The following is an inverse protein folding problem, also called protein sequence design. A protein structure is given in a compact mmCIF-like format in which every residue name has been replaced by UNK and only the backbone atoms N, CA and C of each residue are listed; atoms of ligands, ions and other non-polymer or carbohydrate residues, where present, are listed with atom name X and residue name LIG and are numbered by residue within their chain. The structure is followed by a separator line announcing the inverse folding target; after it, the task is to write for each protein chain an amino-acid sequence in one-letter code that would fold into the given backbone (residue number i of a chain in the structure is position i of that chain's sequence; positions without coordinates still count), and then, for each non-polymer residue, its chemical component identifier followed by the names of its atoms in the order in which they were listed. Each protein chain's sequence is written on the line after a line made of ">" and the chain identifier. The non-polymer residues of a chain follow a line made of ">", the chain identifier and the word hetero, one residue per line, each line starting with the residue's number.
data_IF_878433948171
#
_entry.id   IF_878433948171
#
_cell.length_a   1.000
_cell.length_b   1.000
_cell.length_c   1.000
_cell.angle_alpha   90.00
_cell.angle_beta   90.00
_cell.angle_gamma   90.00
#
_symmetry.space_group_name_H-M   'P 1'
#
loop_
_entity.id
_entity.type
_entity.pdbx_description
1 polymer ?
#
# COMPACT_ATOMS: atom_id res chain seq x y z
N UNK A 1 9.97 13.73 26.24
CA UNK A 1 9.49 13.10 27.09
C UNK A 1 9.92 12.67 28.22
N UNK A 2 9.64 13.23 29.71
CA UNK A 2 10.99 12.78 30.58
C UNK A 2 10.71 11.55 30.92
N UNK A 3 11.59 10.80 31.37
CA UNK A 3 11.96 9.23 31.84
C UNK A 3 10.79 8.88 32.94
N UNK A 4 10.94 10.02 33.70
CA UNK A 4 9.76 9.98 34.88
C UNK A 4 8.28 9.91 34.74
N UNK A 5 8.02 10.67 33.77
CA UNK A 5 7.03 10.75 33.05
C UNK A 5 6.32 9.30 32.41
N UNK A 6 7.60 8.70 31.48
CA UNK A 6 7.28 7.41 30.80
C UNK A 6 6.73 6.61 32.13
N UNK A 7 7.34 6.46 33.35
CA UNK A 7 7.20 5.48 33.98
C UNK A 7 5.57 5.94 34.99
N UNK A 8 5.30 6.78 35.25
CA UNK A 8 4.21 7.40 35.64
C UNK A 8 3.03 6.89 34.75
N UNK A 9 2.79 6.78 33.29
CA UNK A 9 2.21 6.99 31.85
C UNK A 9 1.67 5.45 32.47
N UNK A 10 3.38 4.44 32.54
CA UNK A 10 2.55 3.04 32.75
C UNK A 10 2.39 2.39 34.14
N UNK A 11 2.20 3.27 35.09
CA UNK A 11 1.55 2.90 36.25
C UNK A 11 2.75 1.87 36.53
N UNK A 12 3.66 2.02 36.40
CA UNK A 12 4.59 1.42 37.39
C UNK A 12 6.08 1.91 38.02
N UNK A 13 6.35 1.79 39.01
CA UNK A 13 7.90 2.30 39.09
C UNK A 13 8.56 2.23 38.55
N UNK A 14 9.78 3.73 39.13
CA UNK A 14 10.68 3.23 38.12
C UNK A 14 12.14 1.99 38.51
N UNK A 15 11.75 1.46 39.08
CA UNK A 15 12.17 0.48 40.11
C UNK A 15 11.71 -1.05 39.43
N UNK A 16 10.85 -0.68 38.94
CA UNK A 16 9.78 -1.95 37.97
C UNK A 16 11.09 -3.07 37.12
N UNK A 17 10.66 -3.82 37.51
CA UNK A 17 11.51 -5.02 36.37
C UNK A 17 10.63 -4.81 34.63
N UNK A 18 11.55 -4.96 34.02
CA UNK A 18 11.34 -4.97 32.61
C UNK A 18 10.34 -5.79 32.33
N UNK A 19 10.19 -6.97 33.06
CA UNK A 19 8.27 -8.17 33.21
C UNK A 19 7.37 -6.75 33.55
N UNK A 20 7.95 -6.32 34.59
CA UNK A 20 6.86 -5.43 34.91
C UNK A 20 6.63 -4.58 34.07
N UNK A 21 6.89 -4.05 33.72
CA UNK A 21 6.66 -2.88 32.41
C UNK A 21 6.12 -3.51 31.15
N UNK A 22 6.84 -4.41 30.75
CA UNK A 22 5.80 -5.09 29.92
C UNK A 22 4.39 -5.57 30.37
N UNK A 23 4.07 -6.43 31.02
CA UNK A 23 2.67 -6.89 31.73
C UNK A 23 1.73 -5.49 31.51
N UNK A 24 2.52 -4.25 32.72
CA UNK A 24 1.77 -3.10 32.99
C UNK A 24 1.89 -2.34 31.43
N UNK A 25 2.22 -2.23 30.09
CA UNK A 25 1.59 -1.70 29.05
C UNK A 25 0.41 -2.85 28.55
N UNK A 26 0.99 -3.92 28.30
CA UNK A 26 -0.14 -5.09 28.27
C UNK A 26 -1.38 -5.06 28.76
N UNK A 27 -1.81 -4.64 29.99
CA UNK A 27 -2.78 -4.10 30.75
C UNK A 27 -3.34 -2.89 30.22
N UNK A 28 -2.65 -2.16 29.83
CA UNK A 28 -3.02 -0.58 29.79
C UNK A 28 -3.38 -0.27 28.19
N UNK A 29 -2.62 -1.24 27.51
CA UNK A 29 -2.92 -1.52 25.91
C UNK A 29 -4.32 -1.74 25.57
N UNK A 30 -4.19 -2.67 26.23
CA UNK A 30 -5.84 -3.27 26.02
C UNK A 30 -7.24 -2.95 26.55
N UNK A 31 -7.05 -1.77 27.76
CA UNK A 31 -7.75 -1.10 28.21
C UNK A 31 -7.98 0.13 27.20
N UNK A 32 -7.29 0.95 26.67
CA UNK A 32 -6.89 1.97 25.83
C UNK A 32 -7.02 1.56 24.17
N UNK A 33 -7.17 0.74 23.86
CA UNK A 33 -7.51 0.21 22.78
C UNK A 33 -8.71 0.89 21.99
N UNK A 34 -8.47 1.13 21.03
CA UNK A 34 -9.76 2.20 20.17
C UNK A 34 -11.16 1.01 19.93
N UNK A 35 -11.08 -0.39 19.77
CA UNK A 35 -12.08 -1.24 19.28
C UNK A 35 -12.91 -1.12 20.37
N UNK A 36 -12.07 -1.26 21.77
CA UNK A 36 -13.19 -0.70 22.94
C UNK A 36 -13.40 -0.04 23.64
N UNK A 37 -13.02 1.70 22.82
CA UNK A 37 -13.20 2.60 22.96
C UNK A 37 -14.48 3.67 21.84
N UNK A 38 -14.75 2.45 20.99
CA UNK A 38 -15.66 3.60 20.52
C UNK A 38 -16.52 4.15 20.13
N UNK A 39 -16.39 4.81 21.03
CA UNK A 39 -17.35 5.94 21.43
C UNK A 39 -16.36 7.10 21.81
N UNK A 40 -14.88 7.10 21.51
CA UNK A 40 -14.03 7.99 22.12
C UNK A 40 -12.72 7.44 21.59
N UNK A 41 -12.61 7.05 19.97
CA UNK A 41 -11.64 6.77 19.23
C UNK A 41 -10.51 7.40 18.79
N UNK A 42 -10.80 8.84 19.03
CA UNK A 42 -9.59 9.93 18.91
C UNK A 42 -8.60 10.02 20.12
N UNK A 43 -9.32 9.97 21.25
CA UNK A 43 -8.50 9.56 22.79
C UNK A 43 -8.12 8.57 22.79
N UNK A 44 -8.82 7.37 22.48
CA UNK A 44 -8.14 5.85 22.69
C UNK A 44 -6.76 5.86 21.65
N UNK A 45 -6.60 6.56 20.36
CA UNK A 45 -5.51 6.20 19.70
C UNK A 45 -4.42 7.64 19.97
N UNK A 46 -4.61 8.69 20.81
CA UNK A 46 -3.63 9.51 21.02
C UNK A 46 -3.34 8.59 22.52
N UNK A 47 -4.22 7.89 23.21
CA UNK A 47 -3.24 7.52 24.83
C UNK A 47 -2.60 6.39 24.33
N UNK A 48 -3.04 5.35 22.89
CA UNK A 48 -2.49 4.33 22.67
C UNK A 48 -1.25 4.51 22.36
N UNK A 49 -0.80 5.33 21.63
CA UNK A 49 0.34 6.70 21.09
C UNK A 49 1.15 7.14 21.93
N UNK A 50 0.75 7.59 23.02
CA UNK A 50 1.90 7.90 24.34
C UNK A 50 1.93 6.90 24.71
N UNK A 51 1.41 5.96 25.20
CA UNK A 51 1.48 4.36 25.83
C UNK A 51 2.71 4.20 24.90
N UNK A 52 2.88 3.67 23.48
CA UNK A 52 3.78 2.94 23.11
C UNK A 52 5.37 4.47 23.22
N UNK A 53 5.36 5.46 23.05
CA UNK A 53 6.13 5.97 23.19
C UNK A 53 6.90 5.75 24.50
N UNK A 54 5.90 6.19 25.99
CA UNK A 54 6.84 5.22 26.83
C UNK A 54 7.10 4.24 27.12
N UNK A 55 6.75 3.60 26.53
CA UNK A 55 6.97 1.88 26.78
C UNK A 55 8.24 1.43 25.76
N UNK A 56 9.10 2.42 24.79
CA UNK A 56 9.68 2.39 23.68
C UNK A 56 10.69 3.23 24.55
N UNK A 57 10.49 4.23 25.07
CA UNK A 57 11.72 4.91 26.07
C UNK A 57 12.23 4.37 27.01
N UNK A 58 11.03 3.90 27.70
CA UNK A 58 11.75 3.17 29.28
C UNK A 58 12.79 1.96 28.75
N UNK A 59 11.86 1.19 28.01
CA UNK A 59 13.06 0.06 27.10
C UNK A 59 14.56 -0.14 26.75
N UNK A 60 14.38 1.66 25.77
CA UNK A 60 15.42 1.39 24.92
C UNK A 60 16.75 1.91 25.88
N UNK A 61 15.98 2.77 26.92
CA UNK A 61 17.06 3.37 28.08
C UNK A 61 17.54 2.42 29.14
N UNK A 62 16.49 1.03 29.39
CA UNK A 62 17.34 0.21 29.96
C UNK A 62 18.10 -0.37 29.41
N UNK A 63 18.26 -0.65 28.23
CA UNK A 63 18.85 -1.37 26.85
C UNK A 63 20.64 -0.86 26.96
N UNK A 64 20.02 0.84 26.82
CA UNK A 64 21.45 1.44 26.95
C UNK A 64 22.24 1.38 28.32
N UNK A 65 21.39 1.03 29.37
CA UNK A 65 22.40 0.98 30.94
C UNK A 65 22.61 -0.66 30.97
N UNK A 66 21.63 -1.03 30.33
CA UNK A 66 22.47 -3.10 30.36
C UNK A 66 23.66 -3.11 29.37
N UNK A 67 24.18 -2.42 28.01
CA UNK A 67 24.76 -2.25 27.80
C UNK A 67 26.15 -1.59 28.77
N UNK A 68 26.02 -0.75 29.76
CA UNK A 68 27.40 0.06 30.25
C UNK A 68 27.86 -1.05 31.26
N UNK A 69 26.97 -2.18 31.47
CA UNK A 69 27.38 -2.51 33.39
C UNK A 69 27.59 -4.31 32.60
N UNK A 70 28.34 -4.92 32.85
CA UNK A 70 28.74 -6.37 32.41
C UNK A 70 29.08 -6.56 33.78
N UNK A 71 28.55 -7.78 33.96
CA UNK A 71 28.27 -8.20 35.48
C UNK A 71 29.25 -8.93 36.83
N UNK A 72 28.97 -8.10 37.31
CA UNK A 72 28.89 -8.97 39.26
C UNK A 72 28.15 -9.89 39.73
N UNK A 73 28.87 -11.23 39.48
CA UNK A 73 27.87 -12.12 40.01
C UNK A 73 27.26 -11.91 41.80
N UNK A 74 26.37 -11.90 42.45
CA UNK A 74 25.86 -11.90 43.72
C UNK A 74 24.86 -13.36 43.71
N UNK A 75 24.71 -14.07 44.41
CA UNK A 75 24.42 -15.18 44.75
C UNK A 75 23.38 -14.84 45.97
N UNK A 76 21.93 -14.94 45.34
CA UNK A 76 20.55 -15.35 46.78
C UNK A 76 19.48 -15.83 46.47
N UNK A 77 19.08 -16.98 47.35
CA UNK A 77 18.68 -17.94 47.43
C UNK A 77 16.97 -18.12 46.83
N UNK A 78 17.01 -19.38 46.59
CA UNK A 78 16.22 -20.20 45.51
C UNK A 78 14.69 -20.09 45.56
N UNK A 79 13.76 -19.47 44.95
CA UNK A 79 12.89 -19.59 45.18
C UNK A 79 12.05 -20.68 43.93
N UNK A 80 11.31 -21.73 44.35
CA UNK A 80 10.82 -23.19 43.61
C UNK A 80 10.37 -22.62 42.10
N UNK A 81 11.03 -23.20 40.95
CA UNK A 81 10.93 -22.81 39.77
C UNK A 81 9.61 -23.14 39.41
N UNK A 82 8.95 -22.68 38.65
CA UNK A 82 7.81 -22.89 37.57
C UNK A 82 8.20 -24.12 36.64
N UNK A 83 7.52 -24.89 36.41
CA UNK A 83 8.24 -26.11 35.03
C UNK A 83 8.54 -25.12 34.20
N UNK A 84 10.29 -25.47 33.24
CA UNK A 84 10.73 -24.96 32.60
C UNK A 84 10.06 -25.25 30.97
N UNK A 85 9.19 -24.64 30.73
CA UNK A 85 8.94 -24.62 29.23
C UNK A 85 10.26 -24.75 28.78
N UNK A 86 10.32 -25.39 27.95
CA UNK A 86 11.90 -25.22 27.21
C UNK A 86 12.26 -24.24 26.50
N UNK A 87 12.99 -23.62 26.72
CA UNK A 87 13.87 -22.15 26.43
C UNK A 87 13.68 -21.84 25.19
N UNK A 88 13.61 -23.27 24.50
CA UNK A 88 12.92 -22.90 22.58
C UNK A 88 12.33 -22.68 22.24
N UNK A 89 10.58 -23.06 23.06
CA UNK A 89 9.64 -22.55 23.21
C UNK A 89 9.31 -21.12 23.03
N UNK A 90 9.91 -20.74 24.64
CA UNK A 90 9.90 -18.74 24.61
C UNK A 90 10.17 -17.96 23.39
N UNK A 91 11.75 -18.66 23.17
CA UNK A 91 12.32 -18.14 21.88
C UNK A 91 11.51 -18.18 20.59
N UNK A 92 10.60 -19.49 20.41
CA UNK A 92 10.11 -19.43 19.32
C UNK A 92 8.69 -18.47 19.50
N UNK A 93 8.04 -18.28 19.90
CA UNK A 93 6.71 -18.07 20.47
C UNK A 93 7.31 -15.94 20.55
N UNK A 94 8.54 -15.51 20.94
CA UNK A 94 9.25 -14.38 20.76
C UNK A 94 9.57 -13.92 19.40
N UNK A 95 9.76 -14.57 18.78
CA UNK A 95 9.93 -14.53 17.57
C UNK A 95 8.71 -14.46 16.46
N UNK A 96 7.78 -14.95 16.64
CA UNK A 96 6.38 -15.28 16.36
C UNK A 96 6.10 -13.83 16.68
N UNK A 97 6.04 -13.38 17.31
CA UNK A 97 5.83 -12.22 18.25
C UNK A 97 5.76 -11.24 16.85
N UNK A 98 7.54 -10.91 16.57
CA UNK A 98 8.21 -10.11 16.27
C UNK A 98 8.09 -10.11 14.83
N UNK A 99 7.88 -11.83 14.29
CA UNK A 99 7.32 -11.60 12.80
C UNK A 99 6.40 -10.71 12.43
N UNK A 100 4.95 -11.34 13.54
CA UNK A 100 3.82 -10.42 13.28
C UNK A 100 3.95 -8.90 13.31
N UNK A 101 4.24 -8.81 14.68
CA UNK A 101 4.77 -7.01 14.85
C UNK A 101 5.46 -6.63 13.35
N UNK A 102 6.45 -7.16 12.76
CA UNK A 102 6.95 -6.51 11.15
C UNK A 102 5.88 -6.65 10.18
N UNK A 103 5.80 -8.06 9.94
CA UNK A 103 4.18 -7.70 8.99
C UNK A 103 2.84 -6.82 8.91
N UNK A 104 2.79 -6.67 10.27
CA UNK A 104 1.94 -5.29 10.61
C UNK A 104 2.29 -3.96 10.34
N UNK A 105 3.43 -3.70 10.49
CA UNK A 105 4.08 -2.20 10.34
C UNK A 105 4.37 -2.66 8.69
N UNK A 106 4.48 -3.48 7.98
CA UNK A 106 4.79 -3.31 6.76
C UNK A 106 3.58 -3.36 5.83
N UNK A 107 2.09 -4.02 6.76
CA UNK A 107 0.99 -3.87 6.14
C UNK A 107 0.02 -2.31 5.56
N UNK A 108 0.39 -2.20 7.15
CA UNK A 108 0.32 -0.40 7.22
C UNK A 108 0.93 0.39 6.34
N UNK A 109 1.99 0.52 6.15
CA UNK A 109 3.01 0.95 4.97
C UNK A 109 2.85 0.76 3.83
N UNK A 110 2.34 -0.47 3.07
CA UNK A 110 1.63 -0.79 2.33
C UNK A 110 -0.02 -0.08 1.87
N UNK A 111 -0.66 -0.28 3.01
CA UNK A 111 -2.00 0.79 3.05
C UNK A 111 -2.10 2.07 2.55
N UNK A 112 -1.06 2.48 3.37
CA UNK A 112 -0.82 4.25 3.23
C UNK A 112 -0.03 4.32 1.74
N UNK A 113 0.41 3.73 1.06
CA UNK A 113 1.05 3.69 0.14
C UNK A 113 -0.05 3.71 -1.28
N UNK A 114 -0.40 2.59 -0.98
CA UNK A 114 -1.77 2.06 -1.88
C UNK A 114 -3.15 3.38 -1.95
N UNK A 115 -3.21 4.56 -0.61
CA UNK A 115 -4.46 5.20 -0.43
C UNK A 115 -3.78 6.53 -0.84
N UNK A 116 -2.45 6.63 -0.95
CA UNK A 116 -1.70 7.88 -1.54
C UNK A 116 -1.77 7.80 -2.92
N UNK A 117 -1.63 6.69 -3.80
CA UNK A 117 -1.66 5.80 -4.76
C UNK A 117 -3.27 6.09 -5.72
N UNK A 118 -4.49 5.72 -4.85
CA UNK A 118 -5.91 6.05 -5.23
C UNK A 118 -5.82 7.73 -5.34
N UNK A 119 -5.48 8.39 -4.15
CA UNK A 119 -5.72 9.93 -4.22
C UNK A 119 -5.13 10.41 -5.54
N UNK A 120 -3.97 9.92 -6.10
CA UNK A 120 -3.60 10.60 -7.38
C UNK A 120 -4.11 10.16 -8.62
N UNK A 121 -4.67 9.00 -8.21
CA UNK A 121 -5.51 8.41 -9.39
C UNK A 121 -6.72 9.24 -9.67
N UNK A 122 -7.28 9.41 -8.48
CA UNK A 122 -8.70 9.81 -8.70
C UNK A 122 -8.39 11.57 -9.02
N UNK A 123 -7.81 12.07 -8.50
CA UNK A 123 -7.10 13.27 -8.96
C UNK A 123 -6.58 13.26 -10.74
N UNK A 124 -5.90 12.42 -11.19
CA UNK A 124 -6.41 12.16 -12.57
C UNK A 124 -7.55 12.52 -13.74
N UNK A 125 -8.12 11.43 -12.96
CA UNK A 125 -9.55 11.78 -13.27
C UNK A 125 -10.60 12.90 -12.99
N UNK A 126 -10.29 13.59 -11.92
CA UNK A 126 -10.36 14.88 -11.66
C UNK A 126 -10.74 15.74 -12.83
N UNK A 127 -9.34 16.59 -12.84
CA UNK A 127 -8.99 17.18 -13.67
C UNK A 127 -9.02 16.64 -15.33
N UNK A 128 -9.82 15.55 -15.67
CA UNK A 128 -9.50 15.19 -17.14
C UNK A 128 -8.21 14.97 -17.32
N UNK A 129 -6.84 14.71 -16.94
CA UNK A 129 -5.30 14.66 -17.76
C UNK A 129 -5.66 13.91 -18.68
N UNK A 130 -6.21 12.90 -18.99
CA UNK A 130 -6.84 11.84 -19.77
C UNK A 130 -6.64 12.51 -21.45
N UNK A 131 -7.20 13.71 -21.34
CA UNK A 131 -7.13 14.84 -22.59
C UNK A 131 -6.02 16.01 -22.66
N UNK A 132 -5.31 15.56 -23.44
CA UNK A 132 -3.99 16.16 -24.14
C UNK A 132 -4.13 17.67 -23.71
N UNK A 133 -5.15 17.98 -24.35
CA UNK A 133 -5.55 19.75 -24.82
C UNK A 133 -5.86 19.95 -23.24
N UNK A 134 -6.14 19.45 -22.15
CA UNK A 134 -6.38 20.16 -20.73
C UNK A 134 -5.12 19.32 -20.20
N UNK A 135 -4.48 18.61 -20.41
CA UNK A 135 -3.09 18.60 -19.47
C UNK A 135 -2.26 19.89 -20.08
N UNK A 136 -2.15 20.38 -21.31
CA UNK A 136 -1.21 21.19 -21.74
C UNK A 136 -0.95 22.32 -20.76
N UNK A 137 -2.28 22.68 -20.34
CA UNK A 137 -2.42 24.08 -19.40
C UNK A 137 -1.47 24.24 -18.16
N UNK A 138 -1.01 25.53 -18.10
CA UNK A 138 0.43 25.14 -16.99
C UNK A 138 -0.14 24.73 -15.45
N UNK A 139 -1.18 25.02 -14.99
CA UNK A 139 -2.01 24.31 -14.01
C UNK A 139 -1.90 22.67 -13.92
N UNK A 140 -2.57 22.16 -14.97
CA UNK A 140 -2.85 20.99 -15.40
C UNK A 140 -1.56 20.03 -15.11
N UNK A 141 -0.44 20.42 -16.13
CA UNK A 141 0.45 20.11 -16.60
C UNK A 141 1.39 19.99 -15.33
N UNK A 142 1.19 21.05 -14.15
CA UNK A 142 1.56 20.73 -12.63
C UNK A 142 0.84 19.44 -11.78
N UNK A 143 -0.22 19.26 -11.83
CA UNK A 143 -1.17 18.70 -11.44
C UNK A 143 -0.95 16.92 -12.11
N UNK A 144 -0.44 17.12 -13.56
CA UNK A 144 -0.42 15.80 -14.05
C UNK A 144 1.24 15.36 -13.65
N UNK A 145 2.18 16.15 -13.57
CA UNK A 145 3.69 15.71 -12.74
C UNK A 145 3.51 15.44 -11.76
N UNK A 146 3.11 15.94 -10.66
CA UNK A 146 3.04 15.48 -9.01
C UNK A 146 1.92 14.13 -9.45
N UNK A 147 0.78 14.05 -9.66
CA UNK A 147 0.22 12.66 -10.22
C UNK A 147 1.60 11.46 -10.52
N UNK A 148 1.98 11.57 -11.51
CA UNK A 148 3.01 10.52 -12.16
C UNK A 148 3.97 10.33 -10.82
N UNK A 149 4.63 11.48 -10.44
CA UNK A 149 5.61 11.66 -9.29
C UNK A 149 5.09 10.84 -8.04
N UNK A 150 4.10 10.61 -7.93
CA UNK A 150 3.44 10.29 -6.26
C UNK A 150 3.35 8.65 -6.68
N UNK A 151 2.84 8.55 -7.95
CA UNK A 151 2.46 7.02 -8.24
C UNK A 151 3.69 6.27 -8.54
N UNK A 152 4.96 7.62 -9.10
CA UNK A 152 6.34 6.50 -9.37
C UNK A 152 6.44 6.45 -7.64
N UNK A 153 6.83 7.27 -6.91
CA UNK A 153 7.10 7.36 -5.08
C UNK A 153 6.30 5.95 -4.72
N UNK A 154 5.20 5.78 -5.03
CA UNK A 154 4.46 4.81 -4.31
C UNK A 154 4.47 3.46 -5.00
N UNK A 155 5.13 3.41 -6.03
CA UNK A 155 5.83 2.10 -6.69
C UNK A 155 7.26 1.82 -6.01
N UNK A 156 8.19 2.46 -6.17
CA UNK A 156 9.24 2.06 -5.20
C UNK A 156 9.42 1.96 -4.01
N UNK A 157 7.83 2.57 -2.92
CA UNK A 157 7.73 2.21 -1.65
C UNK A 157 7.10 0.33 -1.69
N UNK A 158 6.52 0.52 -2.20
CA UNK A 158 5.98 -0.92 -2.56
C UNK A 158 6.84 -2.01 -2.56
N UNK A 159 7.47 -2.07 -3.53
CA UNK A 159 8.84 -2.53 -4.08
C UNK A 159 9.93 -2.60 -2.98
N UNK A 160 10.09 -1.75 -2.30
CA UNK A 160 10.98 -1.73 -0.85
C UNK A 160 10.35 -2.76 0.03
N UNK A 161 9.00 -2.94 0.21
CA UNK A 161 8.49 -3.84 1.26
C UNK A 161 8.77 -5.38 0.68
N UNK A 162 8.62 -5.51 -0.52
CA UNK A 162 8.64 -7.16 -0.95
C UNK A 162 9.71 -7.60 -0.13
N UNK A 163 11.36 -7.34 0.13
CA UNK A 163 12.17 -8.26 0.12
C UNK A 163 11.81 -7.97 2.39
N UNK A 164 10.63 -7.81 2.68
CA UNK A 164 10.95 -7.44 4.22
C UNK A 164 10.08 -8.49 4.72
N UNK A 165 9.10 -8.77 4.14
CA UNK A 165 8.35 -9.98 4.64
C UNK A 165 8.27 -11.49 3.46
N UNK A 166 7.62 -12.62 4.04
CA UNK A 166 7.13 -13.62 3.79
C UNK A 166 5.62 -14.19 3.13
N UNK A 167 5.11 -13.51 3.44
CA UNK A 167 3.48 -13.95 3.72
C UNK A 167 3.47 -13.53 2.10
N UNK A 168 2.75 -14.72 1.43
CA UNK A 168 2.41 -14.93 0.22
C UNK A 168 1.10 -14.11 -0.23
N UNK A 169 0.15 -13.88 0.52
CA UNK A 169 -0.71 -12.56 0.40
C UNK A 169 -0.24 -11.36 0.47
N UNK A 170 0.46 -10.64 1.14
CA UNK A 170 1.23 -9.55 1.11
C UNK A 170 2.06 -9.18 0.10
N UNK A 171 2.82 -10.56 -0.63
CA UNK A 171 3.35 -10.38 -1.62
C UNK A 171 2.62 -10.23 -2.92
N UNK A 172 1.74 -11.13 -3.02
CA UNK A 172 0.43 -11.07 -4.11
C UNK A 172 -0.14 -9.65 -4.11
N UNK A 173 -0.23 -8.91 -3.10
CA UNK A 173 -1.10 -7.56 -2.96
C UNK A 173 0.46 -6.26 -3.56
N UNK A 174 1.03 -6.90 -2.90
CA UNK A 174 2.16 -5.41 -4.20
C UNK A 174 2.77 -5.77 -4.76
N UNK A 175 2.57 -6.96 -5.88
CA UNK A 175 3.01 -7.44 -7.14
C UNK A 175 1.88 -6.91 -7.96
N UNK A 176 0.45 -7.09 -7.56
CA UNK A 176 -1.07 -6.50 -8.34
C UNK A 176 -0.75 -5.05 -7.93
N UNK A 177 -1.06 -4.71 -6.94
CA UNK A 177 -0.70 -3.68 -7.03
C UNK A 177 0.19 -2.32 -7.73
N UNK A 178 1.41 -2.93 -7.39
CA UNK A 178 2.41 -2.24 -7.92
C UNK A 178 2.41 -2.80 -9.28
N UNK A 179 2.36 -3.56 -10.35
CA UNK A 179 2.22 -3.46 -11.78
C UNK A 179 1.30 -2.99 -11.99
N UNK A 180 0.04 -2.65 -10.94
CA UNK A 180 -1.36 -1.36 -11.76
C UNK A 180 -0.55 -0.65 -11.73
N UNK A 181 -0.08 0.48 -11.02
CA UNK A 181 -0.13 1.68 -10.77
C UNK A 181 1.22 1.75 -11.50
N UNK A 182 2.56 1.24 -12.12
CA UNK A 182 3.54 1.28 -12.65
C UNK A 182 3.17 1.42 -14.04
N UNK A 183 2.38 0.32 -14.52
CA UNK A 183 1.59 0.21 -16.03
C UNK A 183 0.72 1.57 -16.15
N UNK A 184 -0.32 2.28 -15.44
CA UNK A 184 -1.28 3.01 -15.08
C UNK A 184 -0.13 4.42 -16.03
N UNK A 185 0.86 4.70 -15.14
CA UNK A 185 1.83 6.20 -15.19
C UNK A 185 2.17 5.87 -16.80
N UNK A 186 2.86 4.49 -16.62
CA UNK A 186 3.48 4.76 -17.91
C UNK A 186 2.30 4.58 -19.35
N UNK A 187 1.48 4.32 -19.69
CA UNK A 187 0.32 4.51 -20.53
C UNK A 187 -0.31 6.11 -20.30
N UNK A 188 -0.46 6.57 -19.02
CA UNK A 188 -0.74 7.81 -18.91
C UNK A 188 0.59 8.94 -19.76
N UNK A 189 1.40 8.43 -19.78
CA UNK A 189 2.99 9.59 -20.45
C UNK A 189 2.76 8.74 -22.40
N UNK A 190 2.25 7.75 -22.73
CA UNK A 190 1.93 7.90 -24.29
C UNK A 190 1.27 9.19 -24.65
N UNK A 191 2.11 9.66 -25.45
CA UNK A 191 1.74 10.89 -26.56
C UNK A 191 1.75 10.76 -27.86
N UNK A 192 2.00 9.74 -28.60
CA UNK A 192 1.61 9.24 -30.12
C UNK A 192 0.95 9.91 -30.69
N UNK A 193 0.90 10.62 -31.60
CA UNK A 193 0.37 11.56 -32.24
C UNK A 193 -0.18 11.18 -33.71
N UNK A 194 -1.23 10.73 -34.06
CA UNK A 194 -1.34 10.21 -35.53
C UNK A 194 -0.80 11.16 -36.41
N UNK A 195 0.41 10.63 -37.27
CA UNK A 195 0.28 11.71 -38.60
C UNK A 195 0.23 10.77 -39.40
N UNK A 196 -1.12 10.20 -39.09
CA UNK A 196 -1.92 8.78 -40.05
C UNK A 196 -2.33 9.42 -41.69
N UNK A 197 -1.56 10.14 -42.35
CA UNK A 197 -2.61 10.22 -43.55
C UNK A 197 -1.21 9.83 -44.42
N UNK A 198 0.19 9.55 -43.86
CA UNK A 198 1.10 8.71 -44.50
C UNK A 198 0.72 7.50 -45.08
N UNK A 199 0.25 6.39 -44.27
CA UNK A 199 0.35 4.91 -44.47
C UNK A 199 -1.12 4.62 -43.74
N UNK A 200 -1.90 3.69 -44.53
CA UNK A 200 -3.03 2.98 -44.12
C UNK A 200 -2.85 2.54 -43.87
N UNK A 201 -1.58 1.28 -43.19
CA UNK A 201 -1.36 0.25 -42.15
C UNK A 201 -1.60 0.97 -40.37
N UNK A 202 -1.11 2.64 -40.32
CA UNK A 202 -1.14 3.46 -39.66
C UNK A 202 -2.45 3.85 -38.99
N UNK A 203 -3.11 4.12 -40.26
CA UNK A 203 -4.37 4.61 -40.03
C UNK A 203 -5.91 3.37 -39.21
N UNK A 204 -5.55 2.13 -39.88
CA UNK A 204 -6.24 0.96 -39.47
C UNK A 204 -5.23 0.32 -38.10
N UNK A 205 -4.45 0.61 -37.37
CA UNK A 205 -3.64 0.37 -36.45
C UNK A 205 -4.46 1.19 -35.22
N UNK A 206 -4.05 2.30 -35.45
CA UNK A 206 -4.77 3.91 -34.76
C UNK A 206 -6.24 3.36 -34.06
N UNK A 207 -6.73 2.87 -35.30
CA UNK A 207 -8.34 2.78 -35.05
C UNK A 207 -8.61 1.68 -34.21
N UNK A 208 -7.70 0.62 -33.89
CA UNK A 208 -7.76 -0.60 -33.24
C UNK A 208 -7.46 0.05 -31.48
N UNK A 209 -6.43 0.29 -31.58
CA UNK A 209 -5.74 1.09 -30.39
C UNK A 209 -6.77 1.95 -29.99
N UNK A 210 -7.39 3.21 -30.80
CA UNK A 210 -8.59 4.20 -29.84
C UNK A 210 -9.60 3.45 -29.94
N UNK A 211 -9.82 2.12 -30.42
CA UNK A 211 -11.45 1.42 -29.63
C UNK A 211 -10.97 0.65 -27.95
N UNK A 212 -9.55 0.27 -28.62
CA UNK A 212 -9.41 -0.26 -26.99
C UNK A 212 -8.88 0.52 -25.41
N UNK A 213 -8.11 1.98 -26.39
CA UNK A 213 -8.31 3.07 -25.45
C UNK A 213 -9.01 3.39 -25.10
N UNK A 214 -10.13 4.04 -25.78
CA UNK A 214 -11.68 4.34 -25.22
C UNK A 214 -12.41 3.44 -24.20
N UNK A 215 -12.74 1.89 -24.49
CA UNK A 215 -12.60 0.80 -23.72
C UNK A 215 -11.92 1.10 -22.29
N UNK A 216 -10.81 1.34 -22.85
CA UNK A 216 -9.84 1.14 -21.17
C UNK A 216 -10.62 2.12 -20.66
N UNK A 217 -10.83 3.93 -20.96
CA UNK A 217 -11.02 4.92 -20.08
C UNK A 217 -12.50 5.05 -19.59
N UNK A 218 -13.46 4.15 -19.94
CA UNK A 218 -14.38 3.64 -19.35
C UNK A 218 -14.38 3.38 -17.75
N UNK A 219 -13.29 2.00 -18.35
CA UNK A 219 -13.24 1.04 -17.30
C UNK A 219 -12.53 1.93 -16.14
N UNK A 220 -11.42 2.26 -16.36
CA UNK A 220 -10.43 3.05 -15.06
C UNK A 220 -11.16 4.12 -14.28
N UNK A 221 -12.04 5.04 -15.44
CA UNK A 221 -12.92 6.06 -15.02
C UNK A 221 -13.58 5.50 -14.19
N UNK A 222 -14.28 4.57 -14.58
CA UNK A 222 -15.03 3.99 -13.52
C UNK A 222 -14.64 3.60 -12.08
N UNK A 223 -13.43 2.80 -12.30
CA UNK A 223 -12.65 1.94 -11.14
C UNK A 223 -12.24 3.34 -10.25
N UNK A 224 -11.50 4.61 -10.99
CA UNK A 224 -10.58 5.18 -9.90
C UNK A 224 -11.34 6.76 -9.66
N UNK A 225 -12.51 7.28 -10.33
CA UNK A 225 -13.17 8.28 -10.48
C UNK A 225 -15.15 8.26 -9.79
N UNK A 226 -15.51 7.39 -10.94
CA UNK A 226 -16.55 7.60 -11.36
C UNK A 226 -17.45 7.10 -10.29
N UNK A 227 -16.93 5.68 -9.48
CA UNK A 227 -17.93 4.64 -8.40
C UNK A 227 -17.10 5.40 -6.94
N UNK A 228 -16.64 6.40 -6.66
CA UNK A 228 -16.32 7.75 -5.55
C UNK A 228 -17.40 8.28 -5.26
N UNK A 229 -17.71 9.60 -6.30
CA UNK A 229 -18.90 10.38 -6.69
C UNK A 229 -20.25 9.84 -6.66
N UNK A 230 -19.86 8.24 -6.97
CA UNK A 230 -21.61 8.13 -6.92
C UNK A 230 -22.36 7.03 -5.85
N UNK A 231 -21.04 6.47 -5.12
CA UNK A 231 -21.41 5.94 -3.79
C UNK A 231 -21.34 4.14 -3.86
N UNK A 232 -21.87 3.86 -5.56
CA UNK A 232 -21.77 2.44 -5.88
C UNK A 232 -21.04 2.20 -6.80
N UNK A 233 -20.14 0.86 -7.49
CA UNK A 233 -19.33 0.60 -8.35
C UNK A 233 -20.16 -0.77 -9.31
N UNK A 234 -19.65 -0.11 -10.76
CA UNK A 234 -20.45 -0.91 -11.81
C UNK A 234 -19.25 -1.89 -12.36
N UNK A 235 -19.61 -3.28 -11.49
CA UNK A 235 -18.19 -3.72 -11.77
C UNK A 235 -18.27 -4.70 -13.00
N UNK A 236 -19.33 -4.72 -13.51
CA UNK A 236 -20.17 -5.83 -14.72
C UNK A 236 -19.16 -4.90 -15.56
N UNK A 237 -19.39 -3.59 -15.34
CA UNK A 237 -19.27 -2.60 -16.69
C UNK A 237 -17.60 -2.62 -16.80
N UNK A 238 -17.21 -2.13 -15.43
CA UNK A 238 -15.52 -2.20 -15.70
C UNK A 238 -14.97 -4.02 -16.48
N UNK A 239 -15.25 -4.94 -16.02
CA UNK A 239 -14.79 -6.26 -16.57
C UNK A 239 -14.93 -6.15 -17.73
N UNK A 240 -16.27 -6.07 -18.20
CA UNK A 240 -16.35 -6.06 -19.57
C UNK A 240 -15.70 -5.21 -20.23
N UNK A 241 -15.00 -3.70 -20.09
CA UNK A 241 -14.63 -2.65 -21.03
C UNK A 241 -13.15 -2.80 -20.60
N UNK A 242 -12.61 -3.73 -19.50
CA UNK A 242 -11.28 -3.95 -19.30
C UNK A 242 -11.30 -5.21 -20.72
N UNK A 243 -11.54 -6.20 -20.70
CA UNK A 243 -11.76 -7.48 -22.02
C UNK A 243 -12.00 -7.15 -22.97
N UNK A 244 -12.63 -6.07 -23.12
CA UNK A 244 -12.55 -5.25 -24.48
C UNK A 244 -11.79 -4.42 -25.09
N UNK A 245 -11.27 -3.38 -23.91
CA UNK A 245 -9.71 -2.71 -24.21
C UNK A 245 -8.74 -3.91 -25.21
N UNK A 246 -8.41 -4.75 -24.20
CA UNK A 246 -7.39 -6.32 -24.24
C UNK A 246 -7.47 -6.36 -25.54
N UNK A 247 -8.69 -7.08 -25.75
CA UNK A 247 -8.76 -7.74 -26.58
C UNK A 247 -8.46 -6.94 -28.40
N UNK A 248 -8.85 -5.77 -28.32
CA UNK A 248 -8.86 -4.29 -29.32
C UNK A 248 -7.16 -4.39 -29.66
N UNK A 249 -6.69 -3.86 -28.29
CA UNK A 249 -5.01 -4.23 -28.45
C UNK A 249 -4.54 -5.00 -29.12
N UNK A 250 -4.61 -6.06 -28.18
CA UNK A 250 -4.09 -7.66 -28.90
C UNK A 250 -4.30 -7.98 -30.33
N UNK A 251 -5.30 -7.96 -31.11
CA UNK A 251 -5.25 -7.66 -32.33
C UNK A 251 -5.23 -6.35 -33.56
N UNK A 252 -4.95 -5.22 -32.76
CA UNK A 252 -4.15 -4.27 -33.17
C UNK A 252 -2.55 -4.63 -33.48
N UNK A 253 -1.93 -5.54 -32.50
CA UNK A 253 -0.61 -6.11 -32.41
C UNK A 253 -0.16 -7.14 -33.25
N UNK A 254 -1.37 -7.96 -33.61
CA UNK A 254 -1.46 -9.13 -33.98
C UNK A 254 -1.54 -8.76 -35.94
N UNK A 255 -2.02 -7.70 -35.90
CA UNK A 255 -2.64 -6.98 -37.20
C UNK A 255 -1.61 -6.72 -37.97
N UNK A 256 -0.81 -5.65 -37.24
CA UNK A 256 -0.18 -4.38 -37.53
C UNK A 256 1.17 -4.31 -36.75
N UNK A 257 1.93 -5.29 -37.22
CA UNK A 257 3.41 -5.42 -36.36
C UNK A 257 4.09 -4.46 -36.32
N UNK A 258 3.92 -4.24 -37.71
CA UNK A 258 5.04 -3.25 -38.38
C UNK A 258 4.69 -1.35 -38.10
N UNK A 259 3.36 -1.26 -37.26
CA UNK A 259 2.96 -0.03 -37.31
C UNK A 259 3.60 0.95 -36.12
N UNK A 260 3.88 2.44 -36.68
CA UNK A 260 4.07 2.66 -35.69
C UNK A 260 3.38 2.83 -34.13
N UNK A 261 1.73 2.54 -34.31
CA UNK A 261 1.39 2.37 -32.83
C UNK A 261 1.62 1.21 -32.61
N UNK A 262 2.40 0.01 -32.80
CA UNK A 262 2.77 -1.11 -31.86
C UNK A 262 3.40 -0.72 -30.49
N UNK A 263 4.19 0.12 -30.10
CA UNK A 263 4.76 0.24 -28.88
C UNK A 263 3.44 0.69 -28.06
N UNK A 264 2.93 1.94 -28.00
CA UNK A 264 1.62 2.16 -27.34
C UNK A 264 0.61 1.35 -27.04
N UNK A 265 0.08 0.74 -28.11
CA UNK A 265 -1.15 -0.01 -27.85
C UNK A 265 -0.12 -0.89 -27.16
N UNK A 266 0.86 -2.05 -27.08
CA UNK A 266 1.42 -2.83 -26.41
C UNK A 266 1.21 -2.60 -24.95
N UNK A 267 2.09 -1.06 -24.36
CA UNK A 267 1.99 -0.08 -23.31
C UNK A 267 0.62 -0.29 -22.94
N UNK A 268 -0.58 0.17 -23.32
CA UNK A 268 -1.86 -0.04 -23.10
C UNK A 268 -2.29 -1.33 -22.62
N UNK A 269 -2.05 -2.40 -23.58
CA UNK A 269 -2.23 -3.61 -23.19
C UNK A 269 -1.94 -4.62 -21.99
N UNK A 270 -0.44 -3.72 -21.79
CA UNK A 270 0.31 -4.14 -20.77
C UNK A 270 -0.73 -3.77 -19.18
N UNK A 271 -0.88 -1.98 -19.44
CA UNK A 271 -2.03 -1.91 -18.32
C UNK A 271 -3.27 -2.18 -17.99
N UNK A 272 -4.38 -2.70 -19.70
CA UNK A 272 -5.12 -3.53 -19.35
C UNK A 272 -4.73 -5.09 -18.97
N UNK A 273 -4.34 -5.55 -18.98
CA UNK A 273 -3.56 -7.07 -18.15
C UNK A 273 -3.85 -6.39 -16.41
N UNK A 274 -2.63 -5.75 -16.22
CA UNK A 274 -2.76 -5.31 -14.92
C UNK A 274 -4.03 -4.95 -14.22
N UNK A 275 -4.60 -3.86 -14.74
CA UNK A 275 -5.81 -3.53 -14.30
C UNK A 275 -7.19 -4.80 -13.96
N UNK A 276 -6.70 -5.49 -14.85
CA UNK A 276 -7.88 -6.98 -14.78
C UNK A 276 -7.58 -7.35 -13.42
N UNK A 277 -5.75 -7.92 -13.74
CA UNK A 277 -5.77 -8.53 -11.96
C UNK A 277 -6.04 -8.16 -11.07
N UNK A 278 -5.85 -6.70 -10.84
CA UNK A 278 -5.98 -5.55 -10.20
C UNK A 278 -7.68 -5.50 -9.51
N UNK A 279 -8.21 -5.67 -10.83
CA UNK A 279 -9.65 -5.55 -10.15
C UNK A 279 -10.24 -7.24 -9.54
N UNK A 280 -9.58 -7.83 -10.06
CA UNK A 280 -9.86 -9.16 -9.63
C UNK A 280 -9.16 -9.81 -8.26
N UNK A 281 -8.16 -8.90 -7.86
CA UNK A 281 -7.84 -9.32 -6.68
C UNK A 281 -8.07 -8.19 -5.46
N UNK A 282 -8.55 -7.29 -5.84
CA UNK A 282 -9.19 -5.98 -4.60
C UNK A 282 -10.57 -5.71 -4.91
N UNK A 283 -11.19 -6.62 -5.27
CA UNK A 283 -12.80 -6.42 -5.87
C UNK A 283 -13.32 -7.72 -5.77
N UNK A 284 -13.10 -8.63 -4.97
CA UNK A 284 -13.37 -9.73 -4.94
C UNK A 284 -15.11 -9.89 -4.00
N UNK A 285 -15.58 -8.71 -3.42
CA UNK A 285 -16.48 -8.92 -2.71
C UNK A 285 -17.62 -8.67 -4.02
N UNK A 286 -18.78 -9.19 -3.47
CA UNK A 286 -20.72 -8.82 -4.74
C UNK A 286 -20.51 -8.09 -3.37
N UNK A 287 -20.59 -6.91 -3.90
CA UNK A 287 -21.17 -5.41 -3.17
C UNK A 287 -22.31 -5.34 -3.60
N UNK A 288 -23.59 -5.75 -3.01
CA UNK A 288 -25.26 -5.68 -2.99
C UNK A 288 -25.39 -4.56 -2.30
#
# INVERSE_FOLDING_TARGET
>A
MDLVHCYSLLEVPATATDEEVAKAFKKLAHRLHPDKNQNRIEWATRAMANLNIAYTTITSHRFENAQQAEPHEEERPAAQPPRPEPARARAASAQDYRENLQDDIITNRFIQSRETAKDALYRYFQYSLYNMFRRENPINRGIFNEVVTTLRKCFHEIKKLTPLTRDRELLEHFAVFGEMIFNFYRSSECVTIPDSYASMLDVEAYRMYRRGDEALHIAHKELFYDRHNRGSFRRDIVEAHILKAAHHFKDGLTGYPESTWEVETRIKLEYAVALRKYLALFFTGSDN
#
